data_IF_976476000990
#
_entry.id   IF_976476000990
#
_cell.length_a   1.000
_cell.length_b   1.000
_cell.length_c   1.000
_cell.angle_alpha   90.00
_cell.angle_beta   90.00
_cell.angle_gamma   90.00
#
_symmetry.space_group_name_H-M   'P 1'
#
loop_
_entity.id
_entity.type
_entity.pdbx_description
1 polymer ?
#
# COMPACT_ATOMS: atom_id res chain seq x y z
N UNK A 1 -30.98 4.61 7.72
CA UNK A 1 -29.28 4.86 8.95
C UNK A 1 -29.64 4.28 10.34
N UNK A 2 -29.14 3.12 10.77
CA UNK A 2 -29.63 2.61 12.94
C UNK A 2 -28.56 3.27 13.56
N UNK A 3 -27.42 3.88 13.24
CA UNK A 3 -26.77 4.92 14.05
C UNK A 3 -26.15 6.13 13.51
N UNK A 4 -26.91 7.69 13.66
CA UNK A 4 -26.13 8.46 13.25
C UNK A 4 -24.87 9.12 13.69
N UNK A 5 -24.45 8.58 14.72
CA UNK A 5 -23.49 8.81 15.78
C UNK A 5 -22.17 8.13 15.26
N UNK A 6 -22.66 6.81 14.98
CA UNK A 6 -21.61 5.89 14.56
C UNK A 6 -21.30 6.47 12.92
N UNK A 7 -22.04 6.46 11.99
CA UNK A 7 -21.60 7.37 10.84
C UNK A 7 -20.68 8.92 10.97
N UNK A 8 -20.97 9.56 12.02
CA UNK A 8 -20.30 11.02 12.08
C UNK A 8 -18.72 10.62 12.38
N UNK A 9 -18.98 9.40 13.51
CA UNK A 9 -17.15 9.39 13.95
C UNK A 9 -16.23 8.74 12.80
N UNK A 10 -17.22 7.68 11.78
CA UNK A 10 -16.52 6.95 11.35
C UNK A 10 -15.80 7.90 9.56
N UNK A 11 -17.24 8.62 9.75
CA UNK A 11 -16.16 9.76 8.73
C UNK A 11 -15.50 11.00 9.15
N UNK A 12 -15.38 10.90 10.52
CA UNK A 12 -14.36 12.10 10.91
C UNK A 12 -13.25 11.19 11.22
N UNK A 13 -12.77 9.68 11.44
CA UNK A 13 -11.93 8.96 11.10
C UNK A 13 -11.49 9.18 10.17
N UNK A 14 -12.00 8.43 9.15
CA UNK A 14 -11.75 8.53 7.80
C UNK A 14 -11.36 9.95 7.05
N UNK A 15 -11.93 10.84 7.44
CA UNK A 15 -11.15 12.41 6.69
C UNK A 15 -9.94 12.13 7.56
N UNK A 16 -9.78 12.10 8.56
CA UNK A 16 -8.22 12.17 9.67
C UNK A 16 -6.97 11.42 9.04
N UNK A 17 -7.65 10.37 8.91
CA UNK A 17 -6.46 9.17 7.97
C UNK A 17 -6.17 9.48 6.50
N UNK A 18 -7.35 10.04 5.95
CA UNK A 18 -6.74 10.41 4.71
C UNK A 18 -5.94 11.95 4.61
N UNK A 19 -6.22 12.45 5.42
CA UNK A 19 -5.29 13.93 5.61
C UNK A 19 -3.82 13.70 6.12
N UNK A 20 -3.55 12.74 6.95
CA UNK A 20 -2.49 12.05 8.00
C UNK A 20 -2.35 11.91 6.87
N UNK A 21 -1.94 10.95 5.61
CA UNK A 21 -1.81 10.11 4.77
C UNK A 21 -0.92 11.08 4.11
N UNK A 22 -1.86 12.04 3.38
CA UNK A 22 -1.30 13.20 2.66
C UNK A 22 0.08 14.12 3.34
N UNK A 23 -0.35 14.54 4.67
CA UNK A 23 0.51 14.97 5.30
C UNK A 23 2.08 14.49 6.32
N UNK A 24 1.62 13.28 5.76
CA UNK A 24 2.95 12.38 6.31
C UNK A 24 3.61 12.58 4.93
N UNK A 25 3.14 12.55 3.77
CA UNK A 25 4.10 12.58 2.69
C UNK A 25 4.94 14.45 2.82
N UNK A 26 4.19 14.88 2.74
CA UNK A 26 4.60 16.28 2.76
C UNK A 26 5.61 16.73 4.01
N UNK A 27 5.49 16.64 5.21
CA UNK A 27 6.11 16.60 6.64
C UNK A 27 7.24 15.71 6.47
N UNK A 28 7.55 15.17 5.84
CA UNK A 28 8.70 14.10 6.11
C UNK A 28 8.34 13.52 7.31
N UNK A 29 6.83 13.13 7.79
CA UNK A 29 6.70 12.09 9.47
C UNK A 29 7.34 10.90 9.75
N UNK A 30 7.80 10.36 9.97
CA UNK A 30 8.35 8.88 10.14
C UNK A 30 7.45 8.19 10.35
N UNK A 31 5.92 8.69 9.81
CA UNK A 31 5.12 7.36 9.69
C UNK A 31 4.58 6.78 8.75
N UNK A 32 5.35 5.86 8.48
CA UNK A 32 4.89 4.91 7.25
C UNK A 32 3.17 4.61 7.12
N UNK A 33 3.03 4.88 5.89
CA UNK A 33 1.53 4.30 5.29
C UNK A 33 0.82 3.52 6.21
N UNK A 34 1.29 2.46 6.55
CA UNK A 34 0.19 0.96 7.49
C UNK A 34 0.45 1.20 8.86
N UNK A 35 0.64 2.91 9.71
CA UNK A 35 1.07 3.04 11.01
C UNK A 35 -0.25 3.75 10.98
N UNK A 36 -0.36 4.72 10.15
CA UNK A 36 -1.50 5.27 9.81
C UNK A 36 -2.51 4.79 9.49
N UNK A 37 -2.80 3.94 8.53
CA UNK A 37 -3.73 2.96 9.10
C UNK A 37 -4.38 2.17 10.24
N UNK A 38 -3.38 1.63 10.72
CA UNK A 38 -3.33 1.05 12.06
C UNK A 38 -4.20 1.80 12.86
N UNK A 39 -3.66 3.45 13.30
CA UNK A 39 -3.63 4.15 14.00
C UNK A 39 -5.41 4.69 13.95
N UNK A 40 -5.86 4.28 12.47
CA UNK A 40 -6.95 4.37 11.88
C UNK A 40 -7.98 3.57 12.61
N UNK A 41 -7.78 2.56 12.36
CA UNK A 41 -8.64 1.55 13.21
C UNK A 41 -8.38 1.35 14.22
N UNK A 42 -7.69 1.20 14.94
CA UNK A 42 -7.61 1.67 16.84
C UNK A 42 -8.53 2.76 17.15
N UNK A 43 -8.53 4.31 16.34
CA UNK A 43 -9.08 5.28 16.93
C UNK A 43 -10.96 4.51 16.88
N UNK A 44 -11.02 4.55 15.41
CA UNK A 44 -12.65 3.89 15.25
C UNK A 44 -13.12 2.73 16.19
N UNK A 45 -12.51 1.98 16.37
CA UNK A 45 -12.59 0.85 17.26
C UNK A 45 -12.86 1.02 18.96
N UNK A 46 -11.68 2.54 19.61
CA UNK A 46 -11.83 2.95 20.75
C UNK A 46 -13.61 3.98 20.44
N UNK A 47 -13.82 4.66 19.29
CA UNK A 47 -15.25 5.50 19.13
C UNK A 47 -15.98 4.57 19.42
N UNK A 48 -16.58 3.60 18.66
CA UNK A 48 -17.45 2.70 18.38
C UNK A 48 -17.88 1.66 19.50
N UNK A 49 -16.71 1.98 20.10
CA UNK A 49 -17.00 0.21 21.78
C UNK A 49 -17.41 -0.76 20.89
N UNK A 50 -16.63 -1.08 20.30
CA UNK A 50 -16.80 -2.79 19.57
C UNK A 50 -15.24 -3.22 19.28
N UNK A 51 -16.42 -4.93 19.55
CA UNK A 51 -15.10 -5.90 19.93
C UNK A 51 -14.19 -6.07 18.36
N UNK A 52 -12.90 -6.41 18.57
CA UNK A 52 -11.89 -6.36 17.71
C UNK A 52 -12.56 -7.78 16.81
N UNK A 53 -12.34 -8.86 17.30
CA UNK A 53 -12.62 -10.55 16.92
C UNK A 53 -13.70 -10.31 15.97
N UNK A 54 -14.95 -9.71 15.76
CA UNK A 54 -15.66 -9.69 14.28
C UNK A 54 -15.11 -8.86 13.39
N UNK A 55 -14.57 -7.42 13.78
CA UNK A 55 -13.50 -7.13 13.09
C UNK A 55 -12.67 -7.51 12.55
N UNK A 56 -11.83 -8.13 12.46
CA UNK A 56 -11.03 -9.03 11.81
C UNK A 56 -10.94 -9.87 10.86
N UNK A 57 -12.54 -10.74 11.26
CA UNK A 57 -13.14 -11.56 10.59
C UNK A 57 -13.46 -11.00 8.88
N UNK A 58 -13.76 -9.85 8.82
CA UNK A 58 -13.95 -8.97 7.59
C UNK A 58 -12.43 -8.48 6.81
N UNK A 59 -10.92 -9.27 7.27
CA UNK A 59 -10.15 -8.90 6.66
C UNK A 59 -9.59 -10.57 5.86
N UNK A 60 -9.40 -9.56 4.82
CA UNK A 60 -9.18 -10.75 2.99
C UNK A 60 -7.82 -10.94 3.41
N UNK A 61 -7.48 -12.21 4.57
CA UNK A 61 -5.94 -12.56 4.85
C UNK A 61 -5.48 -13.41 3.80
N UNK A 62 -6.11 -13.87 2.85
CA UNK A 62 -6.19 -14.21 1.72
C UNK A 62 -4.90 -13.11 0.27
N UNK A 63 -5.67 -11.99 0.30
CA UNK A 63 -4.95 -10.94 -0.63
C UNK A 63 -4.06 -10.49 0.43
N UNK A 64 -3.35 -10.61 2.04
CA UNK A 64 -2.33 -10.23 2.29
C UNK A 64 -1.52 -11.03 2.18
N UNK A 65 -1.91 -12.47 2.44
CA UNK A 65 -0.96 -13.57 2.14
C UNK A 65 -0.18 -13.52 0.61
N UNK A 66 -1.41 -13.64 -0.19
CA UNK A 66 -0.86 -13.40 -1.77
C UNK A 66 -0.11 -12.32 -2.27
N UNK A 67 -0.02 -11.04 -1.36
CA UNK A 67 1.04 -9.81 -1.75
C UNK A 67 2.13 -10.18 -0.87
N UNK A 68 2.07 -10.79 0.07
CA UNK A 68 3.36 -10.81 1.20
C UNK A 68 4.23 -11.91 0.10
N UNK A 69 3.28 -12.72 -0.52
CA UNK A 69 3.66 -14.05 -1.37
C UNK A 69 4.46 -13.29 -2.36
N UNK A 70 4.15 -12.34 -3.13
CA UNK A 70 4.47 -11.66 -4.10
C UNK A 70 5.67 -10.82 -4.02
N UNK A 71 5.49 -10.04 -2.61
CA UNK A 71 6.89 -9.85 -2.26
C UNK A 71 8.02 -10.45 -1.95
N UNK A 72 8.32 -11.89 -1.32
CA UNK A 72 8.57 -12.73 -1.23
C UNK A 72 9.57 -12.87 -2.71
N UNK A 73 8.28 -13.46 -3.23
CA UNK A 73 8.50 -13.77 -5.10
C UNK A 73 9.61 -12.57 -5.57
N UNK A 74 9.40 -12.02 -5.36
CA UNK A 74 9.78 -10.50 -6.33
C UNK A 74 11.15 -10.46 -5.75
N UNK A 75 11.40 -10.10 -4.30
CA UNK A 75 12.70 -10.23 -3.65
C UNK A 75 13.58 -11.32 -3.87
N UNK A 76 13.38 -12.58 -4.02
CA UNK A 76 13.77 -13.47 -4.70
C UNK A 76 14.17 -13.43 -5.90
N UNK A 77 13.19 -13.22 -6.75
CA UNK A 77 13.88 -12.84 -8.50
C UNK A 77 14.83 -11.91 -8.44
N UNK A 78 14.77 -10.71 -7.48
CA UNK A 78 16.14 -9.89 -7.69
C UNK A 78 17.49 -10.63 -7.28
N UNK A 79 17.51 -11.12 -6.34
CA UNK A 79 17.88 -11.97 -5.40
C UNK A 79 19.22 -13.21 -6.67
N UNK A 80 18.44 -13.53 -7.41
CA UNK A 80 18.74 -14.37 -8.56
C UNK A 80 18.97 -13.65 -9.69
N UNK A 81 18.98 -12.04 -9.51
CA UNK A 81 19.73 -11.42 -10.99
C UNK A 81 18.64 -11.84 -11.93
N UNK A 82 17.35 -12.24 -11.54
CA UNK A 82 16.58 -12.27 -13.05
C UNK A 82 16.13 -11.27 -13.54
N UNK A 83 15.79 -10.02 -12.24
CA UNK A 83 15.26 -8.83 -13.04
C UNK A 83 16.43 -8.17 -14.19
N UNK A 84 17.63 -8.52 -13.69
CA UNK A 84 18.58 -7.97 -14.08
C UNK A 84 18.55 -8.46 -15.30
N UNK A 85 18.64 -9.58 -15.55
CA UNK A 85 18.91 -10.42 -16.68
C UNK A 85 17.95 -10.02 -17.59
N UNK A 86 16.79 -9.83 -17.27
CA UNK A 86 15.50 -9.42 -18.56
C UNK A 86 15.91 -7.93 -18.79
N UNK A 87 16.07 -7.19 -18.00
CA UNK A 87 16.52 -5.68 -18.33
C UNK A 87 17.83 -5.47 -19.23
N UNK A 88 18.58 -6.12 -18.96
CA UNK A 88 19.98 -6.48 -20.06
C UNK A 88 19.05 -7.49 -21.47
N UNK A 89 18.72 -7.88 -21.54
CA UNK A 89 18.06 -8.51 -22.82
C UNK A 89 16.78 -7.22 -23.25
N UNK A 90 16.34 -6.62 -22.95
CA UNK A 90 15.11 -5.94 -23.08
C UNK A 90 15.74 -3.80 -23.92
N UNK A 91 17.11 -3.76 -22.62
CA UNK A 91 18.09 -2.72 -23.17
C UNK A 91 19.12 -3.06 -24.63
N UNK A 92 18.98 -4.54 -24.58
CA UNK A 92 19.95 -5.28 -25.85
C UNK A 92 19.28 -4.52 -27.27
N UNK A 93 17.97 -5.22 -27.00
CA UNK A 93 16.97 -5.23 -28.20
C UNK A 93 16.90 -3.69 -28.52
N UNK A 94 16.34 -2.67 -27.58
CA UNK A 94 15.79 -1.45 -27.98
C UNK A 94 17.37 -0.39 -28.07
N UNK A 95 18.57 -0.65 -28.35
CA UNK A 95 19.94 -0.59 -28.17
C UNK A 95 20.10 -1.10 -30.17
N UNK A 96 19.42 -2.09 -30.57
CA UNK A 96 19.64 -2.48 -31.81
C UNK A 96 18.85 -1.93 -32.82
N UNK A 97 17.82 -0.88 -32.47
CA UNK A 97 16.98 -0.01 -33.03
C UNK A 97 17.48 1.31 -33.53
N UNK A 98 17.49 1.90 -34.52
CA UNK A 98 18.04 3.15 -35.46
C UNK A 98 18.31 4.39 -34.18
N UNK A 99 18.95 4.96 -34.07
CA UNK A 99 19.46 6.55 -32.96
C UNK A 99 18.12 7.02 -32.89
N UNK A 100 17.52 7.30 -34.31
CA UNK A 100 16.32 8.72 -34.85
C UNK A 100 15.42 8.04 -34.18
N UNK A 101 14.83 7.04 -33.41
CA UNK A 101 13.62 6.56 -33.06
C UNK A 101 13.74 6.21 -31.57
N UNK A 102 15.08 6.17 -31.18
CA UNK A 102 15.16 6.37 -29.59
C UNK A 102 15.35 7.96 -29.19
N UNK A 103 14.14 7.94 -28.78
CA UNK A 103 13.47 9.10 -27.84
C UNK A 103 14.56 9.22 -26.49
N UNK A 104 15.19 10.24 -26.73
CA UNK A 104 16.25 10.40 -25.59
C UNK A 104 15.39 11.21 -24.35
N UNK A 105 16.17 10.96 -23.37
CA UNK A 105 15.77 11.19 -21.90
C UNK A 105 16.53 11.02 -21.53
#
# INVERSE_FOLDING_TARGET
IKDKVLLVNSMIVLSLVVLLFFLSGVLKLHLNLSWIAILGFMALVLLANTEMEPLLEHVEWGTLLFFAALFILMHGLEKLGIIKWIGDIVVSIISGVSAEYRLTV
#
